data_IF_551488751373
#
_entry.id   IF_551488751373
#
_cell.length_a   1.000
_cell.length_b   1.000
_cell.length_c   1.000
_cell.angle_alpha   90.00
_cell.angle_beta   90.00
_cell.angle_gamma   90.00
#
_symmetry.space_group_name_H-M   'P 1'
#
loop_
_entity.id
_entity.type
_entity.pdbx_description
1 polymer ?
#
# COMPACT_ATOMS: atom_id res chain seq x y z
N UNK A 1 -5.99 -17.39 -2.74
CA UNK A 1 -7.05 -17.91 -2.01
C UNK A 1 -6.99 -19.61 -2.18
N UNK A 2 -6.46 -20.45 -3.19
CA UNK A 2 -6.21 -21.73 -2.84
C UNK A 2 -5.56 -22.32 -2.40
N UNK A 3 -4.36 -21.36 -1.55
CA UNK A 3 -3.47 -21.81 -0.62
C UNK A 3 -4.22 -21.61 0.60
N UNK A 4 -4.59 -20.29 0.90
CA UNK A 4 -4.91 -19.73 2.21
C UNK A 4 -6.21 -20.57 2.39
N UNK A 5 -7.10 -21.52 1.73
CA UNK A 5 -8.18 -22.18 1.73
C UNK A 5 -7.80 -23.76 2.53
N UNK A 6 -6.33 -23.92 1.99
CA UNK A 6 -5.72 -24.88 2.99
C UNK A 6 -5.07 -25.04 3.87
N UNK A 7 -5.06 -23.70 4.61
CA UNK A 7 -4.54 -23.38 5.77
C UNK A 7 -2.71 -23.28 5.50
N UNK A 8 -2.21 -23.64 4.46
CA UNK A 8 -1.10 -22.84 4.11
C UNK A 8 -0.60 -21.48 4.01
N UNK A 9 0.32 -21.04 5.11
CA UNK A 9 0.61 -19.45 5.42
C UNK A 9 1.81 -19.36 4.46
N UNK A 10 2.01 -18.04 3.53
CA UNK A 10 2.71 -17.92 2.77
C UNK A 10 3.21 -15.93 3.33
N UNK A 11 4.55 -15.74 4.36
CA UNK A 11 4.92 -14.60 4.30
C UNK A 11 4.62 -13.39 4.00
N UNK A 12 4.64 -13.31 2.40
CA UNK A 12 4.55 -12.39 1.03
C UNK A 12 3.30 -12.49 0.99
N UNK A 13 2.58 -12.82 0.58
CA UNK A 13 1.68 -13.24 -0.09
C UNK A 13 0.36 -12.49 0.68
N UNK A 14 0.08 -13.66 1.93
CA UNK A 14 -0.73 -13.25 2.94
C UNK A 14 -0.50 -11.81 3.29
N UNK A 15 0.46 -11.06 3.64
CA UNK A 15 0.96 -9.82 3.67
C UNK A 15 0.06 -9.15 2.93
N UNK A 16 -0.54 -9.18 1.96
CA UNK A 16 -0.85 -8.13 1.01
C UNK A 16 -2.36 -8.18 1.49
N UNK A 17 -3.34 -9.12 1.87
CA UNK A 17 -4.68 -8.92 2.34
C UNK A 17 -4.25 -8.89 4.55
N UNK A 18 -3.63 -8.88 4.99
CA UNK A 18 -3.48 -9.11 6.06
C UNK A 18 -3.06 -7.60 6.74
N UNK A 19 -1.79 -6.76 5.95
CA UNK A 19 -1.99 -5.56 6.45
C UNK A 19 -2.84 -4.52 5.16
N UNK A 20 -2.97 -5.17 4.57
CA UNK A 20 -3.71 -4.01 3.54
C UNK A 20 -5.12 -4.76 3.67
N UNK A 21 -6.16 -4.73 4.92
CA UNK A 21 -7.66 -4.55 4.50
C UNK A 21 -8.32 -4.67 3.92
N UNK A 22 -8.29 -5.49 2.37
CA UNK A 22 -9.02 -5.43 1.74
C UNK A 22 -9.31 -6.75 0.77
N UNK A 23 -10.36 -7.64 1.54
CA UNK A 23 -10.71 -8.33 1.26
C UNK A 23 -10.66 -9.37 -0.42
N UNK A 24 -9.86 -10.49 -0.52
CA UNK A 24 -9.66 -11.11 -1.71
C UNK A 24 -11.01 -10.62 -2.23
N UNK A 25 -12.76 -11.29 -2.00
CA UNK A 25 -13.58 -11.14 -3.09
C UNK A 25 -13.57 -10.09 -3.37
N UNK A 26 -13.36 -9.05 -2.73
CA UNK A 26 -13.73 -7.49 -3.29
C UNK A 26 -12.74 -6.75 -4.29
N UNK A 27 -11.41 -7.63 -4.65
CA UNK A 27 -10.40 -7.61 -5.51
C UNK A 27 -11.03 -8.70 -6.64
N UNK A 28 -11.76 -9.54 -6.26
CA UNK A 28 -13.02 -9.74 -7.54
C UNK A 28 -13.95 -9.49 -8.06
N UNK A 29 -14.44 -8.09 -7.24
CA UNK A 29 -15.56 -7.73 -8.14
C UNK A 29 -15.33 -6.27 -8.72
N UNK A 30 -15.49 -6.80 -10.05
CA UNK A 30 -14.99 -5.59 -11.14
C UNK A 30 -15.89 -4.55 -11.08
N UNK A 31 -15.35 -3.09 -10.97
CA UNK A 31 -16.09 -1.72 -11.80
C UNK A 31 -15.35 -0.71 -12.95
N UNK A 32 -15.97 -0.54 -13.60
CA UNK A 32 -15.57 0.67 -14.50
C UNK A 32 -14.90 1.68 -13.47
N UNK A 33 -15.27 1.67 -12.52
CA UNK A 33 -15.49 3.60 -11.85
C UNK A 33 -16.92 4.43 -11.97
N UNK A 34 -17.14 5.59 -11.62
CA UNK A 34 -17.92 6.47 -11.59
C UNK A 34 -18.13 6.76 -12.67
N UNK A 35 -19.27 7.31 -13.05
CA UNK A 35 -19.65 8.05 -14.39
C UNK A 35 -20.42 7.56 -15.45
N UNK A 36 -19.86 5.95 -15.51
CA UNK A 36 -19.99 5.16 -16.60
C UNK A 36 -20.87 4.46 -16.80
N UNK A 37 -21.66 4.21 -17.74
CA UNK A 37 -22.96 3.52 -17.90
C UNK A 37 -22.69 2.27 -18.52
N UNK A 38 -23.18 1.41 -17.53
CA UNK A 38 -23.07 -0.03 -18.58
C UNK A 38 -24.04 -0.26 -18.78
N UNK A 39 -24.29 -0.19 -20.45
CA UNK A 39 -25.65 -0.21 -20.86
C UNK A 39 -26.26 -1.97 -21.37
N UNK A 40 -27.28 -1.96 -21.22
CA UNK A 40 -28.18 -2.98 -20.97
C UNK A 40 -27.67 -4.23 -20.01
N UNK A 41 -26.65 -3.26 -18.91
CA UNK A 41 -26.79 -4.23 -17.50
C UNK A 41 -27.23 -4.17 -16.54
N UNK A 42 -27.93 -5.31 -16.17
CA UNK A 42 -29.23 -4.69 -14.18
C UNK A 42 -28.52 -5.04 -13.23
N UNK A 43 -28.80 -4.23 -12.26
CA UNK A 43 -28.05 -3.91 -10.40
C UNK A 43 -27.87 -5.37 -10.36
N UNK A 44 -28.46 -6.86 -10.67
CA UNK A 44 -27.32 -8.08 -10.37
C UNK A 44 -26.01 -8.19 -10.79
N UNK A 45 -25.84 -7.32 -12.24
CA UNK A 45 -24.63 -8.21 -12.56
C UNK A 45 -23.63 -7.12 -12.09
N UNK A 46 -23.26 -6.32 -11.44
CA UNK A 46 -22.40 -5.43 -10.62
C UNK A 46 -22.85 -5.96 -9.12
N UNK A 47 -20.88 -6.19 -8.54
CA UNK A 47 -20.59 -6.65 -7.24
C UNK A 47 -21.12 -5.51 -6.18
N UNK A 48 -21.42 -4.18 -6.15
CA UNK A 48 -21.50 -2.90 -5.54
C UNK A 48 -22.90 -2.39 -5.40
N UNK A 49 -23.10 -2.39 -4.17
CA UNK A 49 -24.19 -1.35 -4.12
C UNK A 49 -24.52 -0.29 -4.04
N UNK A 50 -23.28 0.43 -4.89
CA UNK A 50 -23.35 1.72 -4.98
C UNK A 50 -23.78 2.29 -6.11
N UNK A 51 -24.14 1.02 -7.30
CA UNK A 51 -24.58 1.48 -8.50
C UNK A 51 -26.05 1.60 -8.36
N UNK A 52 -26.24 2.47 -9.41
CA UNK A 52 -28.15 2.65 -9.65
C UNK A 52 -28.32 1.90 -11.14
N UNK A 53 -29.57 1.98 -11.23
CA UNK A 53 -30.48 1.34 -12.26
C UNK A 53 -31.02 2.95 -13.02
N UNK A 54 -30.84 2.61 -14.33
CA UNK A 54 -30.97 3.90 -15.09
C UNK A 54 -31.70 3.57 -16.70
N UNK A 55 -31.95 4.49 -17.04
CA UNK A 55 -33.01 3.39 -18.02
C UNK A 55 -32.26 2.74 -19.70
N UNK A 56 -31.05 3.43 -19.21
CA UNK A 56 -29.60 3.08 -20.90
C UNK A 56 -29.28 1.23 -19.58
N UNK A 57 -29.41 1.32 -18.32
CA UNK A 57 -28.04 -0.26 -17.87
C UNK A 57 -28.14 0.51 -16.21
N UNK A 58 -27.00 0.15 -15.97
CA UNK A 58 -26.68 0.75 -14.66
C UNK A 58 -25.19 1.78 -14.59
N UNK A 59 -25.00 2.60 -13.51
CA UNK A 59 -23.97 3.55 -13.15
C UNK A 59 -23.73 3.57 -11.44
N UNK A 60 -22.54 4.11 -11.58
CA UNK A 60 -22.01 4.02 -10.35
C UNK A 60 -22.01 5.96 -10.23
N UNK A 61 -23.34 6.84 -9.66
CA UNK A 61 -23.14 8.12 -9.74
C UNK A 61 -21.67 8.64 -8.50
N UNK A 62 -21.44 9.62 -9.06
CA UNK A 62 -20.50 10.14 -8.24
C UNK A 62 -21.00 10.41 -6.11
N UNK A 63 -22.60 10.95 -6.23
CA UNK A 63 -22.93 11.06 -5.28
C UNK A 63 -22.86 10.12 -4.33
N UNK A 64 -22.44 8.90 -4.81
CA UNK A 64 -22.78 7.79 -3.67
C UNK A 64 -21.38 7.65 -2.83
N UNK A 65 -20.30 8.44 -3.69
CA UNK A 65 -19.39 8.58 -2.60
C UNK A 65 -19.05 9.57 -1.45
N UNK A 66 -19.07 8.78 -0.35
CA UNK A 66 -19.02 9.50 0.80
C UNK A 66 -18.80 10.79 1.02
N UNK A 67 -19.27 11.60 1.52
CA UNK A 67 -19.21 13.43 2.08
C UNK A 67 -18.13 13.57 2.82
N UNK A 68 -18.34 13.01 3.64
CA UNK A 68 -17.28 12.99 4.98
C UNK A 68 -15.60 12.23 4.61
N UNK A 69 -15.63 11.86 3.65
CA UNK A 69 -14.13 11.18 3.01
C UNK A 69 -14.29 12.36 1.87
N UNK A 70 -14.26 13.07 1.53
CA UNK A 70 -13.75 14.44 0.67
C UNK A 70 -12.46 14.64 0.85
N UNK A 71 -12.38 15.14 2.27
CA UNK A 71 -11.02 15.71 2.99
C UNK A 71 -9.62 14.48 2.85
N UNK A 72 -9.94 13.53 3.05
CA UNK A 72 -9.07 12.20 2.35
C UNK A 72 -8.88 12.24 0.72
N UNK A 73 -10.01 12.84 0.36
CA UNK A 73 -9.60 12.95 -1.67
C UNK A 73 -8.64 13.58 -1.48
N UNK A 74 -8.75 15.17 -0.68
CA UNK A 74 -7.87 16.03 -1.11
C UNK A 74 -6.52 15.77 -0.08
N UNK A 75 -6.41 15.37 0.53
CA UNK A 75 -5.10 14.81 0.97
C UNK A 75 -4.40 13.67 0.50
N UNK A 76 -5.12 13.15 -0.35
CA UNK A 76 -4.20 12.15 -1.33
C UNK A 76 -4.10 12.28 -2.73
N UNK A 77 -4.29 13.40 -3.26
CA UNK A 77 -4.29 14.33 -4.13
C UNK A 77 -2.86 14.98 -4.10
N UNK A 78 -2.50 15.92 -2.92
CA UNK A 78 -1.60 16.58 -2.09
C UNK A 78 -0.17 15.39 -1.58
N UNK A 79 -0.63 14.68 -1.17
CA UNK A 79 0.36 13.26 -0.72
C UNK A 79 0.97 12.96 -2.68
N UNK A 80 -0.08 12.46 -3.15
CA UNK A 80 0.76 12.12 -4.20
C UNK A 80 1.81 12.78 -5.37
N UNK A 81 0.96 14.11 -5.28
CA UNK A 81 1.53 15.01 -5.84
C UNK A 81 3.03 15.38 -5.28
N UNK A 82 3.26 15.19 -4.10
CA UNK A 82 4.35 15.99 -3.18
C UNK A 82 5.36 14.86 -3.58
N UNK A 83 4.79 13.39 -3.04
CA UNK A 83 5.74 12.14 -3.63
C UNK A 83 6.18 12.45 -4.72
N UNK A 84 5.50 12.55 -5.90
CA UNK A 84 6.09 12.71 -7.60
C UNK A 84 6.95 13.18 -8.06
N UNK A 85 6.61 14.94 -7.18
CA UNK A 85 7.85 15.83 -7.23
C UNK A 85 9.16 15.46 -7.03
N UNK A 86 9.22 14.91 -6.16
CA UNK A 86 10.87 14.41 -5.84
C UNK A 86 11.71 14.22 -6.44
N UNK A 87 12.73 14.74 -6.00
CA UNK A 87 13.90 13.23 -6.63
C UNK A 87 13.73 12.15 -5.85
N UNK A 88 13.97 11.13 -6.81
CA UNK A 88 14.23 9.95 -5.78
C UNK A 88 15.50 9.33 -4.93
N UNK A 89 15.27 8.67 -3.85
CA UNK A 89 16.18 8.84 -3.25
C UNK A 89 16.40 6.90 -3.47
N UNK A 90 17.78 6.76 -2.92
CA UNK A 90 18.03 5.08 -3.18
C UNK A 90 18.62 4.42 -1.91
N UNK A 91 19.00 5.22 -1.38
CA UNK A 91 19.87 5.19 0.48
C UNK A 91 19.34 4.40 1.85
N UNK A 92 17.88 4.12 0.93
CA UNK A 92 17.60 2.96 2.30
C UNK A 92 17.96 1.38 2.39
N UNK A 93 18.14 1.07 1.01
CA UNK A 93 18.74 -0.76 1.01
C UNK A 93 17.77 -1.34 1.29
N UNK A 94 16.24 -1.55 2.12
CA UNK A 94 15.74 -2.25 2.46
C UNK A 94 16.17 -2.91 3.88
N UNK A 95 16.81 -1.75 4.50
CA UNK A 95 17.13 -1.99 5.84
C UNK A 95 16.06 -2.05 6.61
N UNK A 96 14.70 -1.86 6.49
CA UNK A 96 13.35 -1.59 7.26
C UNK A 96 13.29 -2.95 7.83
N UNK A 97 13.36 -4.17 7.28
CA UNK A 97 12.98 -5.81 7.80
C UNK A 97 14.39 -5.88 8.83
N UNK A 98 15.00 -5.18 8.62
CA UNK A 98 16.37 -5.34 9.47
C UNK A 98 16.73 -4.32 11.16
N UNK A 99 15.89 -3.12 10.99
CA UNK A 99 15.61 -2.47 11.71
C UNK A 99 14.67 -3.04 12.68
N UNK A 100 13.77 -3.70 12.69
CA UNK A 100 12.60 -3.96 12.96
C UNK A 100 13.10 -5.33 13.87
N UNK A 101 14.16 -6.05 13.42
CA UNK A 101 14.79 -7.18 14.37
C UNK A 101 15.82 -6.85 14.93
N UNK A 102 16.49 -5.66 15.01
CA UNK A 102 17.59 -5.24 15.61
C UNK A 102 17.32 -5.08 17.24
N UNK A 103 18.54 -5.85 17.70
CA UNK A 103 17.91 -6.04 19.51
C UNK A 103 17.16 -7.20 19.76
N UNK A 104 16.58 -7.59 19.25
CA UNK A 104 15.05 -8.03 19.31
C UNK A 104 14.66 -9.67 19.53
N UNK A 105 14.14 -10.07 20.47
CA UNK A 105 14.13 -11.38 21.12
C UNK A 105 12.73 -12.16 20.33
N UNK A 106 12.09 -11.39 20.16
CA UNK A 106 10.28 -11.01 19.93
C UNK A 106 10.64 -11.42 18.50
N UNK A 107 11.12 -11.72 17.58
CA UNK A 107 10.83 -11.69 16.14
C UNK A 107 9.37 -11.61 15.53
N UNK A 108 8.70 -10.66 14.61
CA UNK A 108 7.41 -10.33 14.16
C UNK A 108 6.91 -11.65 13.19
N UNK A 109 7.81 -12.09 12.20
CA UNK A 109 7.97 -12.99 11.49
C UNK A 109 8.07 -14.59 12.46
N UNK A 110 7.49 -14.70 13.50
CA UNK A 110 8.21 -16.14 14.05
C UNK A 110 7.95 -17.50 13.91
N UNK A 111 7.14 -17.76 12.82
CA UNK A 111 7.26 -18.52 11.50
C UNK A 111 8.05 -18.82 10.62
N UNK A 112 8.85 -17.73 10.29
CA UNK A 112 10.15 -17.82 8.84
C UNK A 112 11.38 -17.43 9.82
N UNK A 113 12.27 -18.26 9.50
CA UNK A 113 13.71 -18.63 10.20
C UNK A 113 14.37 -17.65 9.52
N UNK A 114 15.16 -16.61 10.86
CA UNK A 114 16.44 -15.54 10.46
C UNK A 114 17.26 -16.38 9.23
N UNK A 115 17.94 -16.03 8.46
CA UNK A 115 19.30 -16.24 7.72
C UNK A 115 20.36 -16.20 8.23
N UNK A 116 20.69 -15.09 8.99
CA UNK A 116 21.62 -14.99 9.74
C UNK A 116 21.51 -14.95 11.33
N UNK A 117 22.77 -15.30 12.16
CA UNK A 117 22.34 -14.92 13.90
C UNK A 117 22.06 -13.65 14.06
N UNK A 118 21.09 -13.49 15.35
CA UNK A 118 20.76 -11.75 15.57
C UNK A 118 22.03 -11.09 15.72
N UNK A 119 23.65 -11.78 16.04
CA UNK A 119 24.66 -11.09 16.16
C UNK A 119 24.82 -10.38 15.03
N UNK A 120 25.08 -11.32 13.83
CA UNK A 120 25.63 -10.95 12.99
C UNK A 120 24.93 -9.89 12.41
N UNK A 121 23.63 -9.56 12.33
CA UNK A 121 22.05 -9.28 11.68
C UNK A 121 22.39 -7.59 12.83
N UNK A 122 22.97 -7.74 14.10
CA UNK A 122 22.93 -6.44 14.96
C UNK A 122 24.32 -5.84 14.55
N UNK A 123 25.03 -6.15 14.75
CA UNK A 123 26.55 -6.06 13.66
C UNK A 123 26.52 -5.46 12.47
N UNK A 124 25.65 -5.83 11.45
CA UNK A 124 25.36 -5.59 10.03
C UNK A 124 24.73 -4.02 10.49
N UNK A 125 23.51 -4.21 11.33
CA UNK A 125 22.55 -2.74 11.26
C UNK A 125 23.38 -1.39 11.97
N UNK A 126 24.40 -2.22 13.23
CA UNK A 126 25.25 -0.72 13.26
C UNK A 126 26.09 -0.12 12.89
N UNK A 127 26.25 -0.38 11.44
CA UNK A 127 27.63 -0.32 10.76
C UNK A 127 26.76 0.77 9.21
N UNK A 128 25.38 0.81 9.42
CA UNK A 128 24.32 1.58 8.45
C UNK A 128 24.01 2.78 8.50
N UNK A 129 23.66 3.52 8.17
CA UNK A 129 22.91 4.95 8.58
C UNK A 129 21.75 4.15 8.04
N UNK A 130 20.54 4.06 9.15
CA UNK A 130 19.69 3.85 8.71
C UNK A 130 19.03 5.46 8.06
N UNK A 131 18.26 5.04 6.77
CA UNK A 131 17.44 6.67 6.62
C UNK A 131 15.70 6.19 5.95
N UNK A 132 15.67 5.44 6.47
CA UNK A 132 13.69 5.00 6.30
C UNK A 132 12.76 6.64 6.18
N UNK A 133 12.15 6.68 5.15
CA UNK A 133 11.51 8.01 5.36
C UNK A 133 10.12 8.51 5.21
N UNK A 134 9.68 6.67 5.57
CA UNK A 134 8.13 6.01 5.46
C UNK A 134 7.75 5.54 6.21
N UNK A 135 7.20 6.40 7.01
CA UNK A 135 6.73 6.29 8.68
C UNK A 135 6.10 5.02 8.51
N UNK A 136 5.16 4.30 7.80
CA UNK A 136 4.33 3.36 7.80
C UNK A 136 5.19 1.89 8.36
N UNK A 137 6.76 2.16 7.37
CA UNK A 137 7.47 1.34 8.16
C UNK A 137 8.22 0.92 9.09
N UNK A 138 8.69 2.87 9.21
CA UNK A 138 9.67 3.09 10.06
C UNK A 138 9.07 2.77 11.80
N UNK A 139 7.72 3.40 11.87
CA UNK A 139 6.97 2.86 12.89
C UNK A 139 6.97 1.44 13.56
N UNK A 140 7.22 0.32 13.24
CA UNK A 140 7.89 -1.03 13.52
C UNK A 140 9.00 -1.30 14.10
N UNK A 141 10.41 -0.29 13.71
CA UNK A 141 11.64 -0.28 14.40
C UNK A 141 11.50 -0.67 15.33
N UNK A 142 12.40 -1.35 15.86
CA UNK A 142 12.52 -1.53 17.37
C UNK A 142 13.09 -0.38 17.98
N UNK A 143 12.76 -0.39 19.67
CA UNK A 143 13.03 0.98 20.40
C UNK A 143 14.82 1.37 20.30
N UNK A 144 15.33 0.07 19.73
CA UNK A 144 16.87 0.29 19.90
C UNK A 144 17.28 1.14 18.37
N UNK A 145 16.54 0.30 17.67
CA UNK A 145 16.74 1.08 15.62
C UNK A 145 16.04 2.26 15.52
N UNK A 146 15.23 2.65 16.43
CA UNK A 146 14.36 3.90 16.11
C UNK A 146 15.68 5.48 16.31
N UNK A 147 16.14 5.38 17.33
CA UNK A 147 17.49 6.51 17.55
C UNK A 147 18.58 6.20 16.42
N UNK A 148 18.56 5.34 15.50
CA UNK A 148 19.67 5.34 14.56
C UNK A 148 19.40 5.61 12.99
N UNK A 149 17.74 6.01 13.27
CA UNK A 149 17.12 6.47 11.85
C UNK A 149 17.64 7.82 11.66
N UNK A 150 18.15 8.24 10.55
CA UNK A 150 18.78 9.79 10.07
C UNK A 150 17.09 10.55 10.66
N UNK A 151 16.10 10.27 10.77
CA UNK A 151 14.91 10.99 10.83
C UNK A 151 13.95 10.44 11.86
N UNK A 152 13.39 11.32 12.88
CA UNK A 152 12.33 10.70 13.61
C UNK A 152 11.31 10.93 13.34
N UNK A 153 10.51 9.94 12.71
CA UNK A 153 8.69 10.33 11.55
C UNK A 153 8.05 10.02 12.72
N UNK A 154 6.71 11.02 12.32
CA UNK A 154 5.50 10.98 12.91
C UNK A 154 4.51 10.74 11.70
N UNK A 155 3.45 10.16 12.18
CA UNK A 155 2.64 10.25 10.64
C UNK A 155 2.27 11.11 10.31
N UNK A 156 2.31 12.40 10.48
CA UNK A 156 2.19 13.95 9.58
C UNK A 156 3.55 14.07 9.14
N UNK A 157 4.68 13.41 9.23
CA UNK A 157 5.51 13.76 7.84
C UNK A 157 5.51 12.85 6.66
N UNK A 158 4.54 12.28 6.46
CA UNK A 158 4.61 11.28 5.15
C UNK A 158 4.17 12.03 4.11
N UNK A 159 3.92 13.58 3.88
CA UNK A 159 3.84 14.42 2.91
C UNK A 159 5.05 14.78 2.53
N UNK A 160 5.90 14.99 3.52
CA UNK A 160 6.96 15.57 3.54
C UNK A 160 8.42 14.61 3.63
N UNK A 161 8.37 13.49 3.74
CA UNK A 161 9.58 12.82 3.74
C UNK A 161 9.23 11.36 2.88
N UNK A 162 7.88 11.36 2.34
CA UNK A 162 7.90 9.78 2.08
C UNK A 162 8.57 9.99 0.47
N UNK A 163 9.47 8.87 -0.11
CA UNK A 163 10.70 9.22 -1.11
C UNK A 163 9.92 8.34 -2.22
N UNK A 164 9.52 8.46 -3.53
CA UNK A 164 8.92 8.18 -4.64
C UNK A 164 9.81 6.58 -4.51
N UNK A 165 11.03 6.54 -4.75
CA UNK A 165 11.55 5.28 -5.28
C UNK A 165 11.88 4.36 -3.80
N UNK A 166 11.10 4.62 -2.31
CA UNK A 166 10.82 3.59 -1.72
C UNK A 166 9.62 2.23 -2.07
N UNK A 167 10.63 1.18 -1.66
CA UNK A 167 9.71 -0.05 -2.25
C UNK A 167 8.28 0.13 -1.62
N UNK A 168 7.59 0.68 -0.13
CA UNK A 168 7.01 0.91 0.66
C UNK A 168 5.74 1.93 0.14
N UNK A 169 6.62 3.19 -0.51
CA UNK A 169 5.62 3.84 -1.00
C UNK A 169 5.00 3.48 -2.35
N UNK A 170 5.75 2.72 -2.96
CA UNK A 170 5.35 2.22 -4.12
C UNK A 170 3.99 1.32 -3.77
N UNK A 171 4.48 -0.25 -2.96
CA UNK A 171 3.23 -0.74 -2.81
C UNK A 171 2.41 -0.22 -1.73
N UNK A 172 2.34 1.02 -1.28
CA UNK A 172 1.00 1.57 -0.86
C UNK A 172 0.04 2.22 -2.14
N UNK A 173 0.52 2.34 -3.22
CA UNK A 173 -0.11 2.66 -4.46
C UNK A 173 -1.57 1.82 -4.11
N UNK A 174 -1.33 0.26 -4.10
CA UNK A 174 -2.40 -0.27 -3.69
C UNK A 174 -2.92 0.10 -3.15
N UNK A 175 -3.12 0.01 -2.14
CA UNK A 175 -3.93 1.14 -0.74
C UNK A 175 -4.53 2.64 -1.42
N UNK A 176 -4.07 3.16 -1.71
CA UNK A 176 -4.91 4.36 -2.47
C UNK A 176 -5.96 3.72 -3.62
N UNK A 177 -5.51 2.72 -4.17
CA UNK A 177 -6.59 2.35 -4.92
C UNK A 177 -7.67 1.78 -4.63
N UNK A 178 -7.90 0.82 -3.74
CA UNK A 178 -8.81 0.08 -2.94
C UNK A 178 -9.49 1.37 -1.82
N UNK A 179 -8.97 1.84 -1.44
CA UNK A 179 -9.86 2.97 -0.14
C UNK A 179 -11.05 3.64 -0.87
N UNK A 180 -10.54 3.39 -2.72
CA UNK A 180 -11.84 4.07 -2.68
C UNK A 180 -12.68 3.29 -3.89
N UNK A 181 -12.18 1.87 -3.64
CA UNK A 181 -13.52 1.40 -4.56
C UNK A 181 -14.79 1.33 -4.19
N UNK A 182 -15.72 1.22 -4.80
CA UNK A 182 -15.77 1.42 -6.13
C UNK A 182 -15.45 2.14 -7.12
N UNK A 183 -15.41 3.31 -7.16
CA UNK A 183 -14.69 4.57 -8.01
C UNK A 183 -13.66 4.39 -8.58
N UNK A 184 -12.97 3.47 -8.03
CA UNK A 184 -11.24 3.18 -9.04
C UNK A 184 -12.23 1.59 -9.78
N UNK A 185 -11.52 2.26 -11.08
CA UNK A 185 -10.80 1.19 -11.92
C UNK A 185 -10.91 -0.16 -11.79
N UNK A 186 -11.31 -1.64 -12.12
CA UNK A 186 -11.13 -2.59 -11.32
C UNK A 186 -9.41 -2.89 -11.93
N UNK A 187 -9.12 -2.66 -13.17
CA UNK A 187 -7.67 -2.75 -13.61
C UNK A 187 -6.73 -2.07 -12.48
N UNK A 188 -7.13 -0.56 -12.79
CA UNK A 188 -6.10 0.02 -11.82
C UNK A 188 -5.94 -0.65 -10.50
N UNK A 189 -7.05 -1.08 -9.50
CA UNK A 189 -6.91 -2.07 -8.08
C UNK A 189 -6.12 -3.25 -8.76
N UNK A 190 -6.47 -3.89 -9.46
CA UNK A 190 -5.47 -4.98 -10.01
C UNK A 190 -3.68 -5.03 -10.05
N UNK A 191 -3.97 -4.30 -11.04
CA UNK A 191 -2.19 -3.37 -11.07
C UNK A 191 -1.18 -2.87 -10.59
N UNK A 192 -2.10 -1.93 -9.48
CA UNK A 192 -1.50 -1.69 -8.47
C UNK A 192 -1.73 -3.31 -6.86
N UNK A 193 -2.29 -4.01 -7.59
CA UNK A 193 -1.85 -4.98 -6.24
C UNK A 193 -1.05 -5.71 -7.04
N UNK A 194 -0.73 -5.95 -7.96
CA UNK A 194 0.50 -6.56 -8.89
C UNK A 194 1.64 -5.93 -8.63
N UNK A 195 1.93 -4.39 -8.47
CA UNK A 195 2.67 -3.94 -7.78
C UNK A 195 3.02 -3.94 -6.30
N UNK A 196 2.47 -3.79 -5.65
CA UNK A 196 2.55 -4.28 -4.15
C UNK A 196 3.02 -5.59 -3.61
N UNK A 197 1.84 -6.82 -5.06
CA UNK A 197 2.91 -7.84 -4.42
C UNK A 197 4.73 -8.26 -4.90
N UNK A 198 4.85 -7.18 -5.84
CA UNK A 198 6.07 -7.06 -6.32
C UNK A 198 7.14 -6.94 -5.36
N UNK A 199 6.63 -5.53 -5.12
CA UNK A 199 7.40 -4.91 -3.81
C UNK A 199 7.40 -5.29 -2.59
N UNK A 200 6.94 -6.28 -2.14
CA UNK A 200 6.42 -7.26 -0.79
C UNK A 200 7.57 -8.34 -1.36
N UNK A 201 7.60 -9.02 -2.32
CA UNK A 201 8.56 -10.32 -2.92
C UNK A 201 9.78 -9.17 -2.76
N UNK A 202 10.23 -7.98 -3.26
CA UNK A 202 11.68 -7.44 -3.22
C UNK A 202 11.96 -7.38 -1.30
N UNK A 203 10.88 -6.77 -1.03
CA UNK A 203 10.87 -6.62 0.36
C UNK A 203 11.42 -7.42 1.59
N UNK A 204 10.67 -8.24 1.42
CA UNK A 204 10.86 -9.62 1.92
C UNK A 204 12.23 -10.59 1.36
N UNK A 205 12.91 -10.54 0.09
CA UNK A 205 14.19 -10.87 -0.48
C UNK A 205 15.28 -10.42 0.42
N UNK A 206 15.31 -8.91 0.27
CA UNK A 206 16.29 -8.32 1.12
C UNK A 206 16.49 -7.80 2.30
N UNK A 207 15.53 -8.33 3.49
CA UNK A 207 15.11 -8.98 4.74
C UNK A 207 16.16 -10.08 5.05
N UNK A 208 16.22 -9.97 6.55
CA UNK A 208 16.96 -11.02 7.40
C UNK A 208 16.51 -12.38 7.23
N UNK A 209 15.51 -12.50 7.18
CA UNK A 209 14.48 -13.89 6.72
C UNK A 209 14.84 -14.90 5.59
N UNK A 210 14.72 -15.96 6.00
CA UNK A 210 14.86 -16.79 4.93
C UNK A 210 13.71 -17.18 4.71
N UNK A 211 13.57 -17.09 3.62
CA UNK A 211 12.57 -17.41 2.49
C UNK A 211 12.47 -18.65 1.42
N UNK A 212 13.70 -19.03 1.44
CA UNK A 212 14.24 -20.45 0.48
C UNK A 212 13.13 -21.53 0.33
N UNK A 213 12.69 -21.91 1.55
CA UNK A 213 11.48 -22.65 1.65
C UNK A 213 10.14 -22.03 0.73
N UNK A 214 10.12 -20.96 0.72
CA UNK A 214 8.72 -20.76 -0.08
C UNK A 214 9.23 -19.85 -1.68
N UNK A 215 10.46 -20.55 -1.94
CA UNK A 215 10.76 -20.23 -3.47
C UNK A 215 11.13 -18.55 -3.48
N UNK A 216 12.20 -17.88 -3.01
CA UNK A 216 12.18 -16.94 -3.03
C UNK A 216 13.86 -16.55 -2.37
N UNK A 217 14.46 -16.31 -3.34
CA UNK A 217 15.98 -16.42 -2.81
C UNK A 217 16.25 -15.02 -2.14
N UNK A 218 17.36 -15.07 -1.41
CA UNK A 218 17.94 -13.98 -0.25
C UNK A 218 18.53 -12.96 -1.58
N UNK A 219 18.19 -11.78 -1.49
CA UNK A 219 19.27 -10.50 -1.95
C UNK A 219 20.17 -10.36 -0.77
N UNK A 220 21.28 -10.34 -0.56
CA UNK A 220 22.47 -10.30 0.74
C UNK A 220 22.67 -9.22 0.41
N UNK A 221 22.15 -8.03 0.95
CA UNK A 221 22.59 -6.32 0.73
C UNK A 221 23.43 -5.89 2.01
N UNK A 222 24.12 -6.98 2.73
CA UNK A 222 24.91 -7.23 3.63
C UNK A 222 26.51 -7.05 2.34
N UNK A 223 26.14 -7.66 1.52
CA UNK A 223 27.50 -7.58 0.32
C UNK A 223 26.94 -6.44 -0.53
N UNK A 224 28.23 -6.38 -1.41
CA UNK A 224 28.28 -5.28 -2.81
C UNK A 224 27.39 -5.41 -3.46
N UNK A 225 27.62 -6.98 -3.96
CA UNK A 225 26.66 -7.72 -4.78
C UNK A 225 25.41 -7.23 -4.90
N UNK A 226 25.06 -7.77 -3.44
CA UNK A 226 23.53 -7.47 -3.06
C UNK A 226 22.66 -6.34 -3.13
N UNK A 227 23.69 -5.14 -2.70
CA UNK A 227 23.20 -4.06 -2.83
C UNK A 227 22.80 -3.25 -4.20
N UNK A 228 23.80 -3.83 -5.33
CA UNK A 228 23.28 -3.94 -6.41
C UNK A 228 22.40 -3.98 -7.16
N UNK A 229 22.34 -5.53 -6.55
CA UNK A 229 20.88 -6.50 -7.18
C UNK A 229 19.97 -5.29 -6.67
N UNK A 230 19.99 -5.44 -5.30
CA UNK A 230 18.41 -4.57 -4.34
C UNK A 230 18.18 -3.40 -5.22
N UNK A 231 19.07 -2.75 -4.92
CA UNK A 231 19.12 -1.06 -6.44
C UNK A 231 18.69 -1.16 -7.59
N UNK A 232 18.90 -1.90 -8.42
CA UNK A 232 18.50 -2.19 -9.62
C UNK A 232 16.82 -2.96 -9.31
N UNK A 233 16.35 -3.89 -8.86
CA UNK A 233 15.26 -3.97 -8.71
C UNK A 233 14.74 -2.74 -8.59
N UNK A 234 14.59 -2.04 -7.23
CA UNK A 234 14.33 -1.04 -6.66
C UNK A 234 13.93 0.07 -7.79
N UNK A 235 14.76 0.35 -8.60
CA UNK A 235 14.54 0.82 -9.94
C UNK A 235 13.43 0.63 -10.85
N UNK A 236 13.35 -0.94 -11.18
CA UNK A 236 12.30 -1.61 -12.24
C UNK A 236 11.09 -1.25 -11.51
N UNK A 237 10.71 -1.39 -10.24
CA UNK A 237 10.24 -0.77 -9.27
C UNK A 237 9.15 0.29 -8.91
N UNK A 238 10.48 0.97 -9.06
CA UNK A 238 10.13 2.57 -9.03
C UNK A 238 9.33 3.07 -10.60
N UNK A 239 9.98 2.57 -11.71
CA UNK A 239 9.60 2.80 -12.98
C UNK A 239 8.34 2.60 -13.16
N UNK A 240 8.09 1.49 -12.62
CA UNK A 240 6.49 0.64 -12.77
C UNK A 240 5.70 1.14 -12.33
N UNK A 241 6.10 1.83 -11.12
CA UNK A 241 5.20 2.44 -10.19
C UNK A 241 4.90 4.09 -10.43
N UNK A 242 5.17 5.07 -11.22
CA UNK A 242 5.36 6.21 -11.60
C UNK A 242 4.18 6.34 -12.60
N UNK A 243 3.68 5.72 -13.83
CA UNK A 243 2.28 5.72 -14.19
C UNK A 243 1.16 5.21 -13.59
N UNK A 244 1.28 4.22 -12.77
CA UNK A 244 0.07 3.86 -11.74
C UNK A 244 0.31 4.69 -10.90
N UNK A 245 1.02 5.59 -10.22
CA UNK A 245 1.10 6.86 -9.43
C UNK A 245 0.41 8.39 -10.30
N UNK A 246 0.24 8.60 -11.46
CA UNK A 246 -0.38 9.51 -12.33
C UNK A 246 -1.55 9.02 -12.50
N UNK A 247 -1.97 7.72 -12.63
CA UNK A 247 -3.25 7.49 -12.97
C UNK A 247 -3.96 7.51 -11.71
N UNK A 248 -3.42 7.05 -10.46
CA UNK A 248 -4.12 7.19 -9.21
C UNK A 248 -4.38 9.08 -9.04
N UNK A 249 -3.66 9.67 -9.03
CA UNK A 249 -3.19 11.68 -8.89
C UNK A 249 -4.25 11.90 -9.78
N UNK A 250 -4.34 11.66 -11.00
CA UNK A 250 -5.69 12.12 -11.81
C UNK A 250 -7.07 11.57 -11.63
N UNK A 251 -6.86 10.42 -11.36
CA UNK A 251 -8.63 9.78 -10.43
C UNK A 251 -9.04 10.37 -9.34
N UNK A 252 -7.97 10.28 -8.46
CA UNK A 252 -8.09 11.12 -7.19
C UNK A 252 -8.69 12.41 -7.44
N UNK A 253 -8.27 13.33 -7.85
CA UNK A 253 -8.54 14.86 -8.61
C UNK A 253 -9.88 14.64 -9.09
N UNK A 254 -9.97 14.06 -10.37
CA UNK A 254 -11.54 13.49 -11.09
C UNK A 254 -12.07 14.16 -9.91
N UNK A 255 -12.17 12.53 -8.87
CA UNK A 255 -13.08 12.15 -8.10
C UNK A 255 -13.67 13.41 -7.05
N UNK A 256 -12.50 13.86 -6.78
CA UNK A 256 -12.70 15.56 -5.33
C UNK A 256 -13.38 16.17 -6.50
N UNK A 257 -13.21 16.62 -7.57
CA UNK A 257 -13.60 18.01 -8.48
C UNK A 257 -15.36 17.03 -8.72
N UNK A 258 -15.38 16.32 -9.35
CA UNK A 258 -16.99 15.89 -9.74
C UNK A 258 -17.31 15.84 -8.40
N UNK A 259 -17.16 14.99 -7.40
CA UNK A 259 -18.04 14.89 -5.88
C UNK A 259 -17.86 16.67 -5.10
N UNK A 260 -17.49 17.38 -5.42
CA UNK A 260 -17.42 18.58 -5.43
C UNK A 260 -18.31 20.19 -5.71
N UNK A 261 -18.63 18.94 -6.92
CA UNK A 261 -19.71 19.60 -8.10
C UNK A 261 -21.17 19.48 -7.96
N UNK A 262 -21.10 18.35 -7.00
CA UNK A 262 -22.44 18.05 -6.39
C UNK A 262 -22.76 18.10 -4.81
N UNK A 263 -24.60 18.57 -4.98
CA UNK A 263 -24.62 18.75 -3.42
C UNK A 263 -24.95 17.97 -2.49
N UNK A 264 -24.51 17.75 -0.92
CA UNK A 264 -25.12 16.37 -0.58
C UNK A 264 -26.08 15.99 -0.41
N UNK A 265 -26.10 14.67 -0.65
CA UNK A 265 -27.60 14.07 -0.13
C UNK A 265 -28.15 14.53 1.25
N UNK A 266 -29.38 14.99 1.04
CA UNK A 266 -29.84 15.45 2.37
C UNK A 266 -29.32 14.40 3.79
N UNK A 267 -29.62 14.78 4.80
CA UNK A 267 -29.26 13.72 5.84
C UNK A 267 -30.38 12.56 6.01
N UNK A 268 -29.67 11.53 5.96
CA UNK A 268 -30.73 10.57 6.26
C UNK A 268 -31.57 10.58 7.55
N UNK A 269 -32.94 10.39 7.50
CA UNK A 269 -33.71 10.23 8.74
C UNK A 269 -33.75 9.25 9.72
N UNK A 270 -32.47 8.78 9.60
CA UNK A 270 -32.26 7.54 10.43
C UNK A 270 -31.57 7.81 11.84
N UNK A 271 -32.71 7.93 12.37
CA UNK A 271 -31.99 7.92 14.87
C UNK A 271 -30.50 6.54 14.87
N UNK A 272 -29.51 6.73 14.45
CA UNK A 272 -28.78 6.22 15.17
C UNK A 272 -27.01 6.34 15.00
N UNK A 273 -26.93 7.37 16.46
CA UNK A 273 -25.24 7.89 16.48
C UNK A 273 -24.94 6.24 16.35
N UNK A 274 -24.03 6.09 15.26
CA UNK A 274 -22.99 5.02 14.93
C UNK A 274 -21.63 6.14 15.40
N UNK A 275 -20.71 5.11 16.75
CA UNK A 275 -19.81 5.94 17.12
C UNK A 275 -18.43 5.69 16.40
N UNK A 276 -17.73 7.23 16.50
CA UNK A 276 -17.19 7.56 15.73
C UNK A 276 -15.49 5.99 15.44
N UNK A 277 -15.88 5.73 14.35
CA UNK A 277 -14.37 4.75 14.37
C UNK A 277 -13.60 5.64 13.67
N UNK A 278 -12.07 5.91 14.37
CA UNK A 278 -11.11 6.59 13.79
C UNK A 278 -11.04 6.30 12.40
N UNK A 279 -10.47 7.00 11.57
CA UNK A 279 -10.42 7.32 10.12
C UNK A 279 -8.98 7.00 9.55
N UNK A 280 -8.24 5.89 10.58
CA UNK A 280 -7.65 5.78 10.54
C UNK A 280 -6.69 4.19 10.75
N UNK A 281 -7.43 3.86 10.16
CA UNK A 281 -6.90 2.05 10.27
C UNK A 281 -6.78 1.61 9.07
#
# INVERSE_FOLDING_TARGET
MQRSSRGQRHPVYDFLFEYYSYRPSHLLRWSPGWGIVLQGARIEDVGWREFIEITEGVVLPVEAFPAHRVDYLRWAVEYLEAVEAREPAWSCFGLHEWAMVYQESCIRHPYVPLRLQSERIDAFVRQQSLRCTHYDAYRFFTPSARPLNRWELTRSDAIRFDQPACVHVNMDLYRFAYKIAPFCPGSLVAATFDLARRARELDMRASPYDLRVYGLEPICIETTEGRAEYIEAQRQLFVQAQPLRRQLRALYQRLLNDRLSVPDPPPRQDGAAHPERSMWR
#
